data_IF_744221524518
#
_entry.id   IF_744221524518
#
_cell.length_a   1.000
_cell.length_b   1.000
_cell.length_c   1.000
_cell.angle_alpha   90.00
_cell.angle_beta   90.00
_cell.angle_gamma   90.00
#
_symmetry.space_group_name_H-M   'P 1'
#
loop_
_entity.id
_entity.type
_entity.pdbx_description
1 polymer ?
#
# COMPACT_ATOMS: atom_id res chain seq x y z
N UNK A 1 -22.34 -47.50 -10.78
CA UNK A 1 -22.57 -47.00 -9.15
C UNK A 1 -21.41 -46.78 -8.62
N UNK A 2 -20.46 -46.30 -9.50
CA UNK A 2 -19.27 -45.22 -8.30
C UNK A 2 -18.65 -43.93 -8.47
N UNK A 3 -19.67 -43.30 -9.15
CA UNK A 3 -19.64 -42.00 -9.78
C UNK A 3 -20.21 -41.07 -7.97
N UNK A 4 -21.06 -41.61 -7.56
CA UNK A 4 -22.31 -41.43 -7.04
C UNK A 4 -21.38 -41.27 -5.51
N UNK A 5 -20.34 -41.65 -4.91
CA UNK A 5 -20.03 -42.17 -3.94
C UNK A 5 -18.81 -41.24 -3.04
N UNK A 6 -18.02 -40.12 -4.48
CA UNK A 6 -17.27 -39.08 -4.20
C UNK A 6 -17.65 -38.26 -3.62
N UNK A 7 -18.87 -37.61 -3.73
CA UNK A 7 -19.52 -36.63 -3.88
C UNK A 7 -20.05 -36.22 -2.14
N UNK A 8 -20.24 -37.66 -1.70
CA UNK A 8 -20.72 -37.50 -0.06
C UNK A 8 -19.49 -37.61 0.57
N UNK A 9 -18.38 -38.08 0.34
CA UNK A 9 -16.96 -37.65 1.07
C UNK A 9 -17.41 -36.72 1.64
N UNK A 10 -16.96 -35.44 0.82
CA UNK A 10 -16.77 -33.89 1.17
C UNK A 10 -17.66 -33.50 1.96
N UNK A 11 -18.70 -33.95 2.66
CA UNK A 11 -19.47 -33.54 3.33
C UNK A 11 -19.78 -34.26 4.82
N UNK A 12 -18.83 -35.13 5.48
CA UNK A 12 -18.73 -35.61 6.63
C UNK A 12 -17.58 -35.93 7.45
N UNK A 13 -16.56 -34.95 6.82
CA UNK A 13 -15.66 -34.81 7.73
C UNK A 13 -14.66 -33.65 7.06
N UNK A 14 -15.06 -32.59 7.60
CA UNK A 14 -14.41 -31.59 7.04
C UNK A 14 -13.46 -30.78 8.20
N UNK A 15 -12.57 -31.06 8.59
CA UNK A 15 -11.00 -30.58 9.45
C UNK A 15 -9.67 -30.94 8.94
N UNK A 16 -9.27 -29.53 8.22
CA UNK A 16 -8.74 -28.54 9.10
C UNK A 16 -7.28 -28.82 8.88
N UNK A 17 -6.19 -28.42 7.96
CA UNK A 17 -4.77 -28.40 8.05
C UNK A 17 -3.84 -29.52 7.98
N UNK A 18 -3.15 -29.68 7.28
CA UNK A 18 -1.62 -29.53 7.53
C UNK A 18 -0.86 -28.47 5.92
N UNK A 19 -1.30 -27.44 6.26
CA UNK A 19 -0.06 -26.42 5.81
C UNK A 19 0.99 -26.44 6.57
N UNK A 20 1.68 -27.24 6.36
CA UNK A 20 2.74 -27.05 7.00
C UNK A 20 4.05 -26.12 6.58
N UNK A 21 4.33 -24.82 6.71
CA UNK A 21 5.02 -23.87 6.23
C UNK A 21 6.48 -23.91 7.09
N UNK A 22 6.32 -24.70 8.27
CA UNK A 22 7.27 -24.80 9.05
C UNK A 22 8.16 -25.67 8.50
N UNK A 23 8.44 -26.36 7.32
CA UNK A 23 9.41 -27.55 6.62
C UNK A 23 9.67 -26.44 5.82
N UNK A 24 10.72 -25.82 5.91
CA UNK A 24 11.60 -25.22 5.35
C UNK A 24 12.95 -26.57 4.79
N UNK A 25 13.08 -27.11 3.50
CA UNK A 25 13.79 -28.47 3.24
C UNK A 25 15.18 -28.00 3.90
N UNK A 26 15.99 -29.03 4.69
CA UNK A 26 17.28 -28.39 4.73
C UNK A 26 18.39 -27.97 3.73
N UNK A 27 18.93 -27.02 3.89
CA UNK A 27 19.72 -26.55 3.15
C UNK A 27 20.81 -27.60 1.92
N UNK A 28 20.11 -28.94 2.01
CA UNK A 28 21.00 -29.64 1.12
C UNK A 28 20.03 -30.32 -0.34
N UNK A 29 18.81 -29.99 -0.26
CA UNK A 29 17.89 -29.78 -1.45
C UNK A 29 17.90 -29.10 -2.66
N UNK A 30 18.64 -27.69 -2.97
CA UNK A 30 18.86 -27.23 -3.91
C UNK A 30 20.06 -27.89 -4.86
N UNK A 31 19.30 -28.67 -5.29
CA UNK A 31 20.68 -28.81 -6.55
C UNK A 31 20.91 -27.72 -7.39
N UNK A 32 22.57 -27.48 -7.33
CA UNK A 32 22.71 -26.25 -7.95
C UNK A 32 22.32 -26.80 -9.29
N UNK A 33 21.96 -26.00 -10.40
CA UNK A 33 21.66 -26.13 -11.82
C UNK A 33 23.19 -25.50 -11.91
N UNK A 34 23.96 -26.13 -12.44
CA UNK A 34 25.73 -26.11 -12.57
C UNK A 34 25.50 -26.20 -14.09
N UNK A 35 25.43 -25.16 -14.53
CA UNK A 35 25.71 -24.96 -16.11
C UNK A 35 27.35 -25.48 -16.29
N UNK A 36 26.97 -26.65 -17.40
CA UNK A 36 28.32 -27.47 -17.76
C UNK A 36 29.12 -26.21 -17.90
N UNK A 37 30.50 -26.26 -18.11
CA UNK A 37 31.46 -24.95 -18.19
C UNK A 37 31.80 -25.40 -19.56
N UNK A 38 30.99 -24.35 -20.49
CA UNK A 38 31.21 -24.49 -22.00
C UNK A 38 32.73 -23.50 -22.32
N UNK A 39 33.74 -23.60 -22.24
CA UNK A 39 35.13 -23.56 -22.62
C UNK A 39 35.46 -21.98 -23.32
N UNK A 40 34.56 -21.31 -22.98
CA UNK A 40 34.72 -19.90 -23.98
C UNK A 40 34.02 -18.90 -22.87
N UNK A 41 35.18 -18.64 -22.00
CA UNK A 41 34.81 -17.34 -20.66
C UNK A 41 33.97 -16.59 -21.24
N UNK A 42 32.82 -16.16 -21.27
CA UNK A 42 31.98 -15.35 -21.55
C UNK A 42 31.80 -14.65 -20.35
N UNK A 43 32.29 -13.45 -19.79
CA UNK A 43 31.71 -12.39 -18.91
C UNK A 43 30.43 -12.93 -18.41
N UNK A 44 30.04 -13.30 -17.25
CA UNK A 44 29.10 -13.27 -16.69
C UNK A 44 28.79 -12.17 -15.79
N UNK A 45 28.03 -11.22 -16.32
CA UNK A 45 28.14 -9.98 -15.59
C UNK A 45 26.72 -9.80 -14.82
N UNK A 46 26.32 -9.00 -14.04
CA UNK A 46 25.39 -9.13 -12.90
C UNK A 46 23.92 -8.71 -13.73
N UNK A 47 24.05 -8.47 -15.14
CA UNK A 47 22.99 -8.43 -15.58
C UNK A 47 22.90 -10.07 -16.39
N UNK A 48 23.69 -10.77 -16.32
CA UNK A 48 23.38 -11.96 -16.73
C UNK A 48 22.48 -13.11 -15.68
N UNK A 49 23.18 -12.80 -14.41
CA UNK A 49 22.31 -13.14 -12.79
C UNK A 49 21.99 -12.07 -12.36
N UNK A 50 20.73 -10.96 -12.73
CA UNK A 50 20.42 -10.02 -11.68
C UNK A 50 19.65 -10.54 -10.80
N UNK A 51 19.17 -11.56 -9.86
CA UNK A 51 18.82 -12.24 -9.21
C UNK A 51 19.71 -12.48 -8.06
N UNK A 52 20.33 -12.62 -8.13
CA UNK A 52 21.91 -13.27 -7.63
C UNK A 52 22.90 -12.16 -6.93
N UNK A 53 22.49 -10.75 -7.80
CA UNK A 53 22.88 -9.28 -7.65
C UNK A 53 22.23 -8.73 -6.59
N UNK A 54 20.74 -9.03 -7.14
CA UNK A 54 19.48 -8.76 -5.40
C UNK A 54 19.64 -9.45 -4.42
N UNK A 55 20.38 -10.52 -4.46
CA UNK A 55 20.02 -11.64 -2.83
C UNK A 55 20.70 -11.08 -1.39
N UNK A 56 21.68 -10.32 -2.01
CA UNK A 56 22.51 -9.21 -0.62
C UNK A 56 21.76 -8.27 -0.12
N UNK A 57 21.22 -7.82 -1.25
CA UNK A 57 20.07 -6.58 -0.71
C UNK A 57 18.95 -6.54 -0.45
N UNK A 58 18.08 -7.83 -0.62
CA UNK A 58 17.19 -8.21 -0.54
C UNK A 58 15.91 -7.56 0.92
N UNK A 59 16.60 -7.59 1.97
CA UNK A 59 16.19 -7.69 3.11
C UNK A 59 16.39 -5.98 3.55
N UNK A 60 16.98 -5.04 2.84
CA UNK A 60 16.57 -3.38 2.96
C UNK A 60 15.74 -3.36 1.92
N UNK A 61 15.06 -4.05 0.90
CA UNK A 61 13.86 -3.51 -0.25
C UNK A 61 12.61 -4.32 0.67
N UNK A 62 12.49 -5.52 1.75
CA UNK A 62 11.57 -5.64 2.31
C UNK A 62 11.27 -4.81 3.33
N UNK A 63 12.80 -4.80 3.75
CA UNK A 63 12.15 -3.59 5.25
C UNK A 63 11.76 -1.90 4.70
N UNK A 64 12.01 -1.79 3.15
CA UNK A 64 11.73 -0.15 3.00
C UNK A 64 10.27 -0.61 2.12
N UNK A 65 9.47 -1.94 1.99
CA UNK A 65 8.59 -1.83 1.24
C UNK A 65 7.95 -2.10 2.65
N UNK A 66 8.27 -2.80 3.77
CA UNK A 66 6.99 -2.88 4.49
C UNK A 66 6.91 -1.68 5.52
N UNK A 67 8.32 -0.60 5.54
CA UNK A 67 7.91 0.68 6.14
C UNK A 67 7.03 1.51 5.10
N UNK A 68 7.12 1.33 3.96
CA UNK A 68 5.97 2.40 2.66
C UNK A 68 4.24 1.73 3.50
N UNK A 69 4.47 0.30 2.93
CA UNK A 69 2.90 -0.28 3.61
C UNK A 69 2.56 0.11 4.81
N UNK A 70 3.45 -0.17 6.03
CA UNK A 70 3.09 0.13 7.25
C UNK A 70 2.84 1.55 7.53
N UNK A 71 2.07 1.84 8.63
CA UNK A 71 1.81 2.97 9.42
C UNK A 71 3.08 3.36 9.51
N UNK A 72 4.06 2.72 9.75
CA UNK A 72 5.85 3.22 9.87
C UNK A 72 6.19 2.96 11.49
N UNK A 73 7.43 3.56 11.97
CA UNK A 73 7.63 2.95 13.27
C UNK A 73 6.53 3.61 14.16
N UNK A 74 6.55 2.98 15.79
CA UNK A 74 5.51 3.80 16.72
C UNK A 74 5.96 5.36 17.29
N UNK A 75 4.72 6.04 16.77
CA UNK A 75 5.48 7.56 17.57
C UNK A 75 6.31 8.22 16.71
N UNK A 76 6.16 8.58 15.43
CA UNK A 76 6.08 9.50 14.73
C UNK A 76 5.28 10.35 14.61
N UNK A 77 5.66 11.61 15.24
CA UNK A 77 4.33 12.51 15.35
C UNK A 77 3.88 13.45 13.83
N UNK A 78 2.78 13.82 14.35
CA UNK A 78 1.89 14.83 13.05
C UNK A 78 2.67 16.19 13.06
N UNK A 79 3.32 16.62 12.22
CA UNK A 79 3.76 18.40 11.90
C UNK A 79 3.41 19.21 13.17
N UNK A 80 2.17 19.23 13.60
CA UNK A 80 1.78 19.73 14.50
C UNK A 80 2.18 19.27 15.64
N UNK A 81 2.72 17.76 16.32
CA UNK A 81 3.11 17.11 17.26
C UNK A 81 1.89 16.18 17.67
N UNK A 82 0.84 16.11 17.06
CA UNK A 82 0.06 14.84 17.50
C UNK A 82 0.50 13.79 17.46
N UNK A 83 0.06 12.79 18.49
CA UNK A 83 1.00 11.74 18.97
C UNK A 83 0.85 10.71 18.09
N UNK A 84 -1.03 10.71 17.04
CA UNK A 84 -1.11 9.40 16.49
C UNK A 84 -1.58 9.92 15.23
N UNK A 85 -0.80 10.23 14.35
CA UNK A 85 -1.37 10.57 12.96
C UNK A 85 -1.91 8.79 12.29
N UNK A 86 -2.57 9.28 11.37
CA UNK A 86 -3.52 8.11 10.69
C UNK A 86 -3.67 8.65 9.49
N UNK A 87 -3.20 9.51 9.08
CA UNK A 87 -3.49 10.00 7.43
C UNK A 87 -2.32 9.99 6.79
N UNK A 88 -1.89 9.35 5.68
CA UNK A 88 -1.23 9.94 4.79
C UNK A 88 -1.76 9.95 3.33
N UNK A 89 -0.62 10.92 2.37
CA UNK A 89 -0.93 11.47 0.78
C UNK A 89 -0.13 10.92 0.13
N UNK A 90 -0.71 10.08 -0.57
CA UNK A 90 0.44 9.57 -1.86
C UNK A 90 1.24 10.41 -2.92
N UNK A 91 0.35 11.68 -3.62
CA UNK A 91 0.78 12.67 -4.31
C UNK A 91 2.04 13.57 -3.76
N UNK A 92 1.45 13.92 -2.12
CA UNK A 92 2.69 14.57 -1.24
C UNK A 92 3.93 13.95 -1.56
N UNK A 93 5.11 15.05 -1.08
CA UNK A 93 6.28 14.67 -1.33
C UNK A 93 6.69 14.10 0.17
N UNK A 94 6.75 12.72 0.35
CA UNK A 94 7.55 12.09 1.35
C UNK A 94 6.33 11.11 2.16
N UNK A 95 6.84 10.12 2.93
CA UNK A 95 6.47 9.00 3.53
C UNK A 95 5.87 9.79 5.07
N UNK A 96 5.29 11.03 5.07
CA UNK A 96 4.58 11.73 6.38
C UNK A 96 3.07 11.53 6.60
N UNK A 97 3.20 11.06 7.72
CA UNK A 97 1.50 11.26 8.42
C UNK A 97 1.39 12.16 9.23
N UNK A 98 -0.45 12.19 9.18
CA UNK A 98 -0.26 13.55 8.49
C UNK A 98 -1.98 13.48 10.24
N UNK A 99 -2.30 13.74 10.92
CA UNK A 99 -3.36 14.23 11.95
C UNK A 99 -4.64 14.46 10.53
N UNK A 100 -5.55 14.68 11.39
CA UNK A 100 -7.05 14.87 10.73
C UNK A 100 -6.98 16.33 10.10
N UNK A 101 -6.49 17.31 11.34
CA UNK A 101 -6.34 18.48 11.17
C UNK A 101 -5.45 19.09 10.00
N UNK A 102 -4.38 18.64 9.86
CA UNK A 102 -3.28 19.04 9.50
C UNK A 102 -3.26 18.31 7.80
N UNK A 103 -3.72 17.15 7.73
CA UNK A 103 -4.48 16.70 6.21
C UNK A 103 -5.09 17.40 5.61
N UNK A 104 -6.46 17.99 6.36
CA UNK A 104 -7.62 19.45 5.57
C UNK A 104 -6.62 20.72 4.94
N UNK A 105 -5.57 21.03 6.04
CA UNK A 105 -4.97 22.33 6.09
C UNK A 105 -4.72 22.46 5.26
N UNK A 106 -3.43 21.56 4.99
CA UNK A 106 -2.36 21.05 4.00
C UNK A 106 -2.74 21.06 2.24
N UNK A 107 -4.30 20.46 2.50
CA UNK A 107 -4.75 19.59 1.17
C UNK A 107 -5.74 20.88 0.63
N UNK A 108 -5.93 22.07 1.36
CA UNK A 108 -6.41 23.03 1.22
C UNK A 108 -7.07 23.13 -0.43
N UNK A 109 -4.77 23.48 -0.74
CA UNK A 109 -4.91 23.82 -1.93
C UNK A 109 -4.47 22.96 -3.34
N UNK A 110 -5.00 21.66 -2.62
CA UNK A 110 -4.91 20.33 -3.28
C UNK A 110 -5.63 19.35 -3.07
N UNK A 111 -6.98 19.58 -3.47
CA UNK A 111 -8.25 19.10 -3.00
C UNK A 111 -8.25 17.50 -3.37
N UNK A 112 -7.55 17.75 -4.81
CA UNK A 112 -7.65 15.72 -5.73
C UNK A 112 -6.66 14.84 -4.86
N UNK A 113 -5.63 15.66 -4.30
CA UNK A 113 -4.86 14.21 -4.02
C UNK A 113 -5.41 13.29 -3.26
N UNK A 114 -4.81 11.87 -3.60
CA UNK A 114 -5.42 10.55 -2.96
C UNK A 114 -4.59 10.47 -1.27
N UNK A 115 -5.87 10.30 -0.47
CA UNK A 115 -5.56 10.14 0.84
C UNK A 115 -5.80 8.44 1.11
N UNK A 116 -5.17 7.82 1.92
CA UNK A 116 -5.02 7.09 3.11
C UNK A 116 -5.26 7.29 4.03
N UNK A 117 -6.39 6.32 5.10
CA UNK A 117 -6.39 6.06 6.34
C UNK A 117 -6.11 4.49 6.34
N UNK A 118 -5.29 4.74 7.72
CA UNK A 118 -4.86 3.76 8.70
C UNK A 118 -5.83 3.20 9.29
N UNK A 119 -6.42 1.77 9.26
CA UNK A 119 -7.56 1.27 9.81
C UNK A 119 -7.07 0.36 10.74
N UNK A 120 -5.96 0.40 11.52
CA UNK A 120 -5.60 -0.42 12.59
C UNK A 120 -4.43 -1.68 12.00
N UNK A 121 -4.78 -2.17 10.55
CA UNK A 121 -3.99 -3.35 10.24
C UNK A 121 -3.66 -2.76 8.66
N UNK A 122 -3.93 -1.78 8.10
CA UNK A 122 -3.89 -1.48 6.48
C UNK A 122 -3.87 -0.20 6.34
N UNK A 123 -4.07 0.49 5.25
CA UNK A 123 -3.97 1.58 4.55
C UNK A 123 -5.30 1.71 4.05
N UNK A 124 -6.88 2.27 4.35
CA UNK A 124 -7.77 1.98 3.36
C UNK A 124 -7.56 3.40 2.31
N UNK A 125 -7.84 3.13 1.56
CA UNK A 125 -8.23 4.33 0.55
C UNK A 125 -9.82 5.10 1.01
N UNK A 126 -9.36 6.50 1.19
CA UNK A 126 -10.52 7.90 1.55
C UNK A 126 -9.94 8.62 0.63
N UNK A 127 -11.41 9.54 0.80
CA UNK A 127 -11.01 11.25 0.13
C UNK A 127 -11.27 12.16 1.37
N UNK A 128 -10.80 13.18 0.54
CA UNK A 128 -10.57 14.66 1.22
C UNK A 128 -12.05 15.20 1.50
N UNK A 129 -13.05 14.65 0.83
CA UNK A 129 -14.40 14.64 0.63
C UNK A 129 -15.10 14.23 1.98
N UNK A 130 -15.06 12.75 2.30
CA UNK A 130 -14.81 12.15 2.76
C UNK A 130 -14.58 12.63 4.40
N UNK A 131 -13.49 12.85 4.33
CA UNK A 131 -12.89 13.92 5.74
C UNK A 131 -13.43 15.30 6.11
N UNK A 132 -14.16 15.44 5.15
CA UNK A 132 -15.30 17.15 5.50
C UNK A 132 -14.49 18.06 4.50
N UNK A 133 -13.31 18.18 3.86
CA UNK A 133 -13.26 19.04 2.97
C UNK A 133 -13.81 19.63 2.17
N UNK A 134 -14.37 20.83 2.32
CA UNK A 134 -15.37 21.64 0.89
C UNK A 134 -14.60 22.58 0.41
N UNK A 135 -14.96 22.60 -0.64
CA UNK A 135 -14.12 23.02 -2.21
C UNK A 135 -15.06 24.39 -2.43
N UNK A 136 -14.70 25.67 -2.08
CA UNK A 136 -15.24 26.75 -2.39
C UNK A 136 -15.19 27.17 -3.48
N UNK A 137 -16.31 27.24 -4.51
CA UNK A 137 -16.10 27.73 -6.10
C UNK A 137 -15.69 29.32 -6.00
N UNK A 138 -15.41 29.86 -7.21
CA UNK A 138 -15.10 31.05 -7.24
C UNK A 138 -14.40 32.36 -6.46
N UNK A 139 -13.52 31.50 -5.50
CA UNK A 139 -13.05 32.30 -4.43
C UNK A 139 -11.22 31.32 -4.38
N UNK A 140 -10.48 31.88 -3.93
CA UNK A 140 -9.31 31.46 -3.66
C UNK A 140 -9.19 30.72 -2.83
N UNK A 141 -8.60 29.32 -2.51
CA UNK A 141 -8.48 28.13 -1.91
C UNK A 141 -8.23 28.76 -0.61
N UNK A 142 -8.87 27.96 0.97
CA UNK A 142 -8.91 28.74 2.21
C UNK A 142 -9.93 30.20 2.45
N UNK A 143 -10.18 30.90 1.48
CA UNK A 143 -10.63 31.81 1.85
C UNK A 143 -12.33 31.45 1.91
N UNK A 144 -13.21 32.26 2.88
CA UNK A 144 -14.49 31.80 2.95
C UNK A 144 -15.03 33.05 2.53
N UNK A 145 -16.26 32.53 1.86
CA UNK A 145 -17.78 33.25 1.54
C UNK A 145 -18.21 33.78 2.63
N UNK A 146 -19.00 35.46 2.50
CA UNK A 146 -19.23 35.64 3.51
C UNK A 146 -20.85 35.31 3.12
N UNK A 147 -21.28 35.04 2.00
CA UNK A 147 -22.27 34.46 1.71
C UNK A 147 -22.79 33.20 0.98
N UNK A 148 -21.87 32.05 1.40
CA UNK A 148 -21.74 30.74 0.39
C UNK A 148 -22.77 30.31 0.19
N UNK A 149 -23.53 29.46 -0.82
CA UNK A 149 -24.61 29.28 -2.00
C UNK A 149 -24.29 28.04 -1.83
N UNK A 150 -24.92 26.68 -1.05
CA UNK A 150 -24.68 25.11 -1.06
C UNK A 150 -25.20 24.71 -2.40
N UNK A 151 -24.11 23.58 -3.06
CA UNK A 151 -24.49 23.15 -4.43
C UNK A 151 -25.86 22.61 -4.07
N UNK A 152 -27.02 22.57 -4.83
CA UNK A 152 -28.17 21.26 -4.70
C UNK A 152 -28.30 20.20 -4.57
N UNK A 153 -27.05 19.66 -4.54
CA UNK A 153 -27.01 18.22 -4.10
C UNK A 153 -26.03 17.27 -3.35
N UNK A 154 -24.81 18.24 -3.46
CA UNK A 154 -23.73 17.75 -2.74
C UNK A 154 -22.93 16.90 -4.03
N UNK A 155 -23.55 16.61 -5.01
CA UNK A 155 -22.91 15.89 -5.92
C UNK A 155 -22.30 16.71 -7.11
N UNK A 156 -20.89 16.80 -7.38
CA UNK A 156 -20.49 17.34 -8.52
C UNK A 156 -19.13 15.82 -8.53
N UNK A 157 -19.12 15.65 -9.87
CA UNK A 157 -17.83 14.83 -9.93
C UNK A 157 -16.34 15.37 -10.99
N UNK A 158 -15.08 15.82 -10.06
CA UNK A 158 -13.94 15.81 -10.55
C UNK A 158 -13.32 14.77 -11.12
N UNK A 159 -12.94 15.36 -12.56
CA UNK A 159 -12.04 13.95 -12.86
C UNK A 159 -10.91 14.90 -13.19
N UNK A 160 -9.37 14.41 -12.39
CA UNK A 160 -7.94 14.54 -12.14
C UNK A 160 -7.30 14.17 -13.09
N UNK A 161 -6.12 14.41 -13.88
CA UNK A 161 -5.50 14.32 -14.82
C UNK A 161 -5.01 12.64 -14.72
N UNK A 162 -4.81 12.02 -13.55
CA UNK A 162 -4.73 10.92 -13.01
C UNK A 162 -5.82 9.58 -13.52
N UNK A 163 -6.71 10.78 -13.54
CA UNK A 163 -8.25 9.68 -13.57
C UNK A 163 -9.50 10.03 -13.13
N UNK A 164 -10.30 9.23 -12.61
CA UNK A 164 -11.23 8.85 -11.47
C UNK A 164 -10.96 8.06 -10.31
#
# INVERSE_FOLDING_TARGET
MAALICILAILLEGTLLDDDWDKCPPEEELQEIICEPSSDKCKCTAADTPLLAWIPEHQAFLDETLHLEGHGSPGSPCCCGAATPLFRCHDCFGTQMFCHECMLNSHTYNPLHRIDMWNGSFFQCTTLKQMGLCVQLGHHPGKKCYNPQPSSSDDFVIIDVHGV
#
